data_IF_970417000913
#
_entry.id   IF_970417000913
#
_cell.length_a   1.000
_cell.length_b   1.000
_cell.length_c   1.000
_cell.angle_alpha   90.00
_cell.angle_beta   90.00
_cell.angle_gamma   90.00
#
_symmetry.space_group_name_H-M   'P 1'
#
loop_
_entity.id
_entity.type
_entity.pdbx_description
1 polymer ?
#
# COMPACT_ATOMS: atom_id res chain seq x y z
N UNK A 1 39.21 -10.44 22.44
CA UNK A 1 38.06 -11.10 21.94
C UNK A 1 37.40 -9.92 20.64
N UNK A 2 37.24 -9.97 19.88
CA UNK A 2 36.11 -9.36 19.32
C UNK A 2 34.90 -9.77 19.56
N UNK A 3 33.44 -9.51 20.14
CA UNK A 3 32.50 -9.29 20.39
C UNK A 3 31.59 -9.26 18.99
N UNK A 4 31.53 -10.47 18.38
CA UNK A 4 30.56 -10.14 17.19
C UNK A 4 29.33 -9.85 17.07
N UNK A 5 29.07 -8.32 17.18
CA UNK A 5 27.81 -8.49 17.09
C UNK A 5 27.11 -8.84 15.49
N UNK A 6 26.53 -9.99 15.59
CA UNK A 6 25.52 -9.86 14.68
C UNK A 6 24.78 -8.88 14.06
N UNK A 7 24.86 -7.87 13.38
CA UNK A 7 23.51 -7.41 12.48
C UNK A 7 23.23 -7.91 12.06
N UNK A 8 21.74 -8.21 12.96
CA UNK A 8 20.36 -8.46 12.35
C UNK A 8 19.99 -7.34 11.55
N UNK A 9 20.08 -7.48 10.60
CA UNK A 9 19.94 -6.96 8.85
C UNK A 9 18.14 -7.49 9.78
N UNK A 10 17.30 -7.07 10.47
CA UNK A 10 15.96 -6.80 10.85
C UNK A 10 15.34 -6.16 9.22
N UNK A 11 15.14 -7.32 8.09
CA UNK A 11 14.51 -6.98 6.93
C UNK A 11 12.85 -7.23 7.38
N UNK A 12 12.18 -6.34 8.26
CA UNK A 12 11.22 -6.22 8.96
C UNK A 12 10.23 -7.05 7.47
N UNK A 13 10.19 -8.23 7.81
CA UNK A 13 9.00 -8.44 6.45
C UNK A 13 7.47 -8.40 7.17
N UNK A 14 6.64 -8.35 6.36
CA UNK A 14 5.36 -8.22 6.39
C UNK A 14 5.00 -9.77 7.04
N UNK A 15 4.36 -10.33 7.93
CA UNK A 15 4.00 -11.25 8.90
C UNK A 15 2.79 -11.50 8.62
N UNK A 16 2.18 -12.64 8.65
CA UNK A 16 1.08 -13.46 8.28
C UNK A 16 0.34 -12.61 9.32
N UNK A 17 0.49 -12.41 10.68
CA UNK A 17 0.00 -11.80 11.49
C UNK A 17 -0.62 -10.01 11.39
N UNK A 18 1.01 -9.27 10.47
CA UNK A 18 0.52 -8.16 10.21
C UNK A 18 -0.41 -7.63 9.08
N UNK A 19 -0.01 -8.47 7.82
CA UNK A 19 -0.84 -9.23 6.87
C UNK A 19 -2.28 -9.03 6.99
N UNK A 20 -2.76 -9.90 7.91
CA UNK A 20 -4.12 -9.74 8.49
C UNK A 20 -4.49 -8.80 9.34
N UNK A 21 -3.62 -7.95 10.30
CA UNK A 21 -4.24 -6.32 10.66
C UNK A 21 -4.56 -5.46 9.12
N UNK A 22 -3.28 -5.42 8.45
CA UNK A 22 -3.54 -4.59 7.43
C UNK A 22 -4.97 -4.86 6.49
N UNK A 23 -5.06 -5.95 6.34
CA UNK A 23 -6.74 -6.57 5.87
C UNK A 23 -7.31 -6.10 6.60
N UNK A 24 -7.65 -6.24 7.90
CA UNK A 24 -8.65 -5.60 8.57
C UNK A 24 -8.82 -3.93 8.50
N UNK A 25 -8.16 -3.55 8.41
CA UNK A 25 -7.81 -1.77 8.23
C UNK A 25 -8.62 -1.36 7.14
N UNK A 26 -9.01 -2.66 5.91
CA UNK A 26 -9.86 -2.20 4.54
C UNK A 26 -11.25 -2.75 4.94
N UNK A 27 -11.63 -3.12 5.96
CA UNK A 27 -12.92 -3.71 6.08
C UNK A 27 -13.83 -2.55 6.16
N UNK A 28 -14.76 -2.63 5.54
CA UNK A 28 -16.30 -1.70 5.63
C UNK A 28 -15.67 -0.45 5.06
N UNK A 29 -14.54 -0.28 4.30
CA UNK A 29 -14.07 0.92 3.10
C UNK A 29 -14.24 0.58 2.03
N UNK A 30 -14.98 1.59 1.33
CA UNK A 30 -15.76 1.35 0.09
C UNK A 30 -15.48 2.82 -0.52
N UNK A 31 -15.59 3.80 0.10
CA UNK A 31 -15.38 5.48 -0.40
C UNK A 31 -14.24 6.17 0.04
N UNK A 32 -13.76 6.67 -0.44
CA UNK A 32 -12.88 7.68 0.01
C UNK A 32 -12.91 8.76 0.93
N UNK A 33 -14.38 9.40 1.30
CA UNK A 33 -14.82 9.81 2.58
C UNK A 33 -14.74 8.52 3.83
N UNK A 34 -15.00 7.13 3.92
CA UNK A 34 -14.98 6.57 4.88
C UNK A 34 -13.31 6.26 5.55
N UNK A 35 -12.54 6.16 3.68
CA UNK A 35 -10.82 6.26 4.41
C UNK A 35 -10.66 7.38 4.82
N UNK A 36 -10.86 8.79 4.83
CA UNK A 36 -10.50 9.99 5.33
C UNK A 36 -10.67 10.28 6.90
N UNK A 37 -12.78 9.95 6.68
CA UNK A 37 -13.10 9.91 7.72
C UNK A 37 -12.83 8.51 9.15
N UNK A 38 -11.89 7.71 9.05
CA UNK A 38 -11.67 7.05 9.40
C UNK A 38 -9.97 7.36 10.05
N UNK A 39 -9.19 7.19 8.85
CA UNK A 39 -7.61 7.64 9.27
C UNK A 39 -6.83 9.29 8.79
N UNK A 40 -8.14 9.48 8.83
CA UNK A 40 -7.57 11.29 8.66
C UNK A 40 -7.22 11.83 7.12
N UNK A 41 -6.36 12.61 6.83
CA UNK A 41 -5.90 12.73 5.36
C UNK A 41 -4.56 11.87 5.60
N UNK A 42 -4.41 11.39 4.29
CA UNK A 42 -3.08 10.89 3.71
C UNK A 42 -1.78 11.69 3.55
N UNK A 43 -0.80 10.95 3.97
CA UNK A 43 0.16 11.19 3.96
C UNK A 43 1.02 11.50 2.87
N UNK A 44 0.34 10.87 2.00
CA UNK A 44 1.11 10.97 0.08
C UNK A 44 -0.50 11.01 -0.45
N UNK A 45 -0.44 11.58 -1.59
CA UNK A 45 -1.58 11.63 -2.80
C UNK A 45 -0.80 11.62 -4.27
N UNK A 46 -1.17 10.33 -4.61
CA UNK A 46 -0.44 10.28 -6.17
C UNK A 46 -1.88 10.54 -6.98
N UNK A 47 -1.33 11.42 -7.80
CA UNK A 47 -2.38 11.14 -9.24
C UNK A 47 -1.72 10.78 -10.13
N UNK A 48 -2.70 9.98 -10.81
CA UNK A 48 -1.97 9.49 -12.25
C UNK A 48 -1.33 7.92 -12.08
N UNK A 49 -1.49 7.18 -11.13
CA UNK A 49 -1.03 5.45 -11.14
C UNK A 49 -2.01 5.22 -12.40
N UNK A 50 -1.31 4.69 -13.03
CA UNK A 50 -1.69 3.58 -14.15
C UNK A 50 -2.18 2.24 -13.55
N UNK A 51 -3.14 1.24 -12.72
CA UNK A 51 -3.25 0.17 -13.10
C UNK A 51 -3.24 -0.44 -14.29
N UNK A 52 -2.06 -0.63 -15.29
CA UNK A 52 -2.43 -2.14 -15.87
C UNK A 52 -2.69 -3.18 -15.55
N UNK A 53 -3.65 -3.12 -15.94
CA UNK A 53 -4.96 -4.45 -15.99
C UNK A 53 -4.58 -5.73 -17.11
N UNK A 54 -3.97 -6.18 -17.04
CA UNK A 54 -3.73 -7.52 -17.88
C UNK A 54 -4.66 -7.84 -18.74
N UNK A 55 -4.64 -8.34 -19.95
CA UNK A 55 -5.33 -8.30 -21.12
C UNK A 55 -6.27 -9.63 -21.38
N UNK A 56 -7.77 -9.62 -20.74
CA UNK A 56 -8.31 -10.26 -20.73
C UNK A 56 -8.52 -11.32 -22.10
N UNK A 57 -8.34 -12.62 -22.20
CA UNK A 57 -7.46 -13.20 -23.42
C UNK A 57 -7.93 -13.45 -24.76
N UNK A 58 -9.24 -11.92 -24.89
CA UNK A 58 -9.79 -11.74 -26.40
C UNK A 58 -9.78 -10.63 -26.96
N UNK A 59 -8.17 -9.61 -26.87
CA UNK A 59 -7.59 -9.00 -27.49
C UNK A 59 -8.42 -7.64 -27.37
N UNK A 60 -8.77 -7.04 -26.55
CA UNK A 60 -8.99 -5.69 -25.96
C UNK A 60 -8.38 -5.35 -25.78
N UNK A 61 -8.26 -3.84 -26.23
CA UNK A 61 -7.05 -3.14 -25.80
C UNK A 61 -7.12 -2.68 -23.92
N UNK A 62 -5.77 -2.90 -23.34
CA UNK A 62 -5.51 -2.51 -22.01
C UNK A 62 -6.57 -0.86 -22.00
N UNK A 63 -7.67 -1.46 -20.80
CA UNK A 63 -7.98 0.40 -20.26
C UNK A 63 -6.91 0.05 -18.99
N UNK A 64 -5.57 1.24 -19.25
CA UNK A 64 -5.16 1.51 -17.99
C UNK A 64 -5.98 2.97 -17.84
N UNK A 65 -6.48 2.67 -17.06
CA UNK A 65 -7.65 3.63 -16.04
C UNK A 65 -6.39 4.23 -15.17
N UNK A 66 -6.60 5.67 -15.08
CA UNK A 66 -5.74 6.48 -14.31
C UNK A 66 -6.50 6.56 -12.94
N UNK A 67 -5.71 6.61 -11.74
CA UNK A 67 -6.35 6.36 -10.68
C UNK A 67 -5.12 7.56 -9.68
N UNK A 68 -6.52 7.91 -8.72
CA UNK A 68 -5.69 8.27 -7.49
C UNK A 68 -5.64 7.61 -6.68
N UNK A 69 -4.05 7.82 -5.54
CA UNK A 69 -3.36 6.65 -4.91
C UNK A 69 -3.64 7.65 -3.18
N UNK A 70 -4.22 7.19 -2.43
CA UNK A 70 -3.93 7.71 -1.31
C UNK A 70 -2.78 6.77 -0.60
N UNK A 71 -1.90 7.39 0.02
CA UNK A 71 -0.81 6.77 0.71
C UNK A 71 -0.58 7.23 2.18
N UNK A 72 -0.40 5.66 2.96
CA UNK A 72 -0.83 6.22 4.12
C UNK A 72 1.17 5.09 5.11
N UNK A 73 1.77 6.26 4.90
CA UNK A 73 2.75 5.45 5.63
C UNK A 73 2.89 5.22 7.26
N UNK A 74 2.15 5.69 8.01
CA UNK A 74 1.92 5.56 9.54
C UNK A 74 0.77 4.71 9.84
N UNK A 75 0.17 4.18 8.85
CA UNK A 75 -1.01 3.18 9.29
C UNK A 75 0.42 1.89 9.67
N UNK A 76 1.32 1.48 9.49
CA UNK A 76 2.56 0.20 9.51
C UNK A 76 3.31 0.48 9.20
N UNK A 77 4.57 0.20 10.23
CA UNK A 77 5.78 0.07 10.67
C UNK A 77 7.05 -0.73 9.23
N UNK A 78 5.99 -1.25 8.29
CA UNK A 78 6.62 -2.12 7.94
C UNK A 78 6.06 -1.96 6.10
N UNK A 79 5.01 -1.65 6.21
CA UNK A 79 4.37 -1.66 4.56
C UNK A 79 3.53 -0.43 4.51
N UNK A 80 3.25 0.04 3.44
CA UNK A 80 2.91 1.70 2.99
C UNK A 80 1.03 0.86 2.65
N UNK A 81 0.31 1.57 3.50
CA UNK A 81 -1.21 1.21 2.89
C UNK A 81 -1.94 2.38 2.05
N UNK A 82 -2.12 1.28 0.75
CA UNK A 82 -2.40 2.40 -0.33
C UNK A 82 -4.00 2.31 -0.86
N UNK A 83 -4.22 3.52 -0.84
CA UNK A 83 -6.17 3.45 -1.49
C UNK A 83 -6.22 3.37 -2.71
N UNK A 84 -6.49 2.88 -4.16
CA UNK A 84 -6.71 3.19 -4.97
C UNK A 84 -8.14 3.83 -5.34
N UNK A 85 -8.33 4.96 -5.72
CA UNK A 85 -9.07 5.47 -5.77
C UNK A 85 -10.31 5.85 -7.47
N UNK A 86 -11.25 5.01 -7.66
CA UNK A 86 -11.69 5.25 -8.89
C UNK A 86 -12.85 6.20 -9.01
N UNK A 87 -12.92 6.38 -10.74
CA UNK A 87 -13.46 7.63 -11.06
C UNK A 87 -15.14 7.88 -10.58
N UNK A 88 -15.55 7.31 -9.40
CA UNK A 88 -16.78 7.14 -8.72
C UNK A 88 -16.04 7.46 -7.40
N UNK A 89 -15.09 7.94 -6.74
CA UNK A 89 -14.68 8.13 -5.19
C UNK A 89 -14.47 6.73 -4.58
N UNK A 90 -14.61 5.61 -5.05
CA UNK A 90 -15.10 4.46 -4.82
C UNK A 90 -13.51 4.01 -4.58
N UNK A 91 -13.39 3.10 -3.46
CA UNK A 91 -11.58 2.72 -2.77
C UNK A 91 -11.32 1.61 -2.90
N UNK A 92 -10.14 1.29 -3.45
CA UNK A 92 -9.74 0.00 -3.12
C UNK A 92 -8.57 -0.17 -2.32
N UNK A 93 -8.52 -1.40 -0.98
CA UNK A 93 -7.08 -1.19 -0.08
C UNK A 93 -6.16 -1.78 -0.88
N UNK A 94 -4.95 -1.67 -0.68
CA UNK A 94 -3.64 -2.67 -1.21
C UNK A 94 -2.90 -2.00 -0.18
N UNK A 95 -1.68 -3.17 -0.07
CA UNK A 95 0.02 -2.40 0.50
C UNK A 95 0.65 -3.09 -0.18
N UNK A 96 2.10 -2.47 -0.15
CA UNK A 96 3.37 -2.67 -0.33
C UNK A 96 4.62 -2.42 0.74
N UNK A 97 5.01 -3.80 0.87
CA UNK A 97 6.16 -3.62 1.71
C UNK A 97 6.90 -2.33 1.70
N UNK A 98 7.09 -1.63 2.77
CA UNK A 98 8.63 -0.81 2.70
C UNK A 98 9.60 -1.65 2.90
N UNK A 99 10.39 -1.25 1.60
CA UNK A 99 11.76 -1.66 1.01
C UNK A 99 12.60 -0.47 2.48
N UNK A 100 12.94 -1.45 4.05
CA UNK A 100 14.19 -0.80 4.76
C UNK A 100 15.13 -1.02 3.85
N UNK A 101 15.54 -0.66 2.30
CA UNK A 101 17.03 -0.70 2.12
C UNK A 101 17.78 -0.07 3.26
N UNK A 102 18.82 -0.82 3.91
CA UNK A 102 20.17 -0.58 4.49
C UNK A 102 20.46 1.28 3.65
N UNK A 103 20.53 1.91 4.99
CA UNK A 103 21.23 3.42 4.87
C UNK A 103 22.45 3.19 5.00
N UNK A 104 22.95 2.37 3.89
CA UNK A 104 24.51 2.61 3.71
C UNK A 104 25.13 3.25 3.52
N UNK A 105 25.76 4.87 4.16
CA UNK A 105 25.99 5.72 4.59
C UNK A 105 27.77 5.10 4.19
#
# INVERSE_FOLDING_TARGET
>A
MPILRRQHTEVSHVTKQEERRITELFRGIRMVADVIARFGPPDEERENAVLMRRPSREGKPERGEVFRVLVYNNLSAVANVEFLVGNSDSVRGTWSQKYIGDQVS
#
